data_IF_852148214507
#
_entry.id   IF_852148214507
#
_cell.length_a   1.000
_cell.length_b   1.000
_cell.length_c   1.000
_cell.angle_alpha   90.00
_cell.angle_beta   90.00
_cell.angle_gamma   90.00
#
_symmetry.space_group_name_H-M   'P 1'
#
loop_
_entity.id
_entity.type
_entity.pdbx_description
1 polymer ?
#
# COMPACT_ATOMS: atom_id res chain seq x y z
N UNK A 1 24.30 -4.84 13.42
CA UNK A 1 23.70 -5.93 12.47
C UNK A 1 23.19 -7.03 13.14
N UNK A 2 21.94 -7.24 12.99
CA UNK A 2 20.97 -8.33 13.70
C UNK A 2 20.68 -9.37 12.35
N UNK A 3 20.95 -10.32 13.43
CA UNK A 3 21.60 -11.90 13.44
C UNK A 3 20.06 -12.75 13.04
N UNK A 4 19.58 -11.97 11.68
CA UNK A 4 18.28 -12.81 11.60
C UNK A 4 18.33 -14.46 10.74
N UNK A 5 20.02 -15.25 10.69
CA UNK A 5 19.68 -16.19 9.66
C UNK A 5 19.08 -17.61 10.91
N UNK A 6 18.79 -17.26 11.95
CA UNK A 6 18.39 -18.87 12.30
C UNK A 6 17.55 -18.89 13.37
N UNK A 7 16.64 -18.26 13.54
CA UNK A 7 15.16 -17.88 13.96
C UNK A 7 14.57 -17.72 12.67
N UNK A 8 13.36 -18.66 13.00
CA UNK A 8 12.40 -18.65 11.99
C UNK A 8 11.44 -17.54 12.10
N UNK A 9 11.56 -16.72 11.09
CA UNK A 9 11.16 -15.59 11.12
C UNK A 9 9.64 -15.18 10.44
N UNK A 10 9.14 -15.09 11.73
CA UNK A 10 7.44 -14.75 11.41
C UNK A 10 7.15 -13.17 12.07
N UNK A 11 6.57 -13.05 10.95
CA UNK A 11 5.84 -11.40 11.21
C UNK A 11 4.40 -11.79 11.81
N UNK A 12 4.33 -10.72 12.99
CA UNK A 12 3.18 -10.67 13.57
C UNK A 12 1.90 -10.32 13.06
N UNK A 13 2.47 -8.71 12.03
CA UNK A 13 1.71 -7.61 11.49
C UNK A 13 1.09 -7.98 10.09
N UNK A 14 -0.33 -8.21 9.91
CA UNK A 14 -1.51 -8.46 8.88
C UNK A 14 -0.80 -7.71 7.65
N UNK A 15 -1.09 -8.75 6.56
CA UNK A 15 -0.80 -8.24 5.40
C UNK A 15 -1.96 -8.10 4.47
N UNK A 16 -1.69 -7.45 4.44
CA UNK A 16 -3.13 -7.33 2.67
C UNK A 16 -2.64 -7.26 1.20
N UNK A 17 -3.22 -8.27 0.45
CA UNK A 17 -2.28 -8.64 -0.70
C UNK A 17 -3.35 -8.14 -1.83
N UNK A 18 -3.05 -7.10 -2.31
CA UNK A 18 -4.05 -6.28 -3.58
C UNK A 18 -3.60 -7.42 -4.91
N UNK A 19 -4.54 -8.09 -6.03
CA UNK A 19 -4.47 -8.66 -6.82
C UNK A 19 -5.22 -8.49 -7.87
N UNK A 20 -5.26 -8.72 -9.23
CA UNK A 20 -5.80 -8.73 -10.25
C UNK A 20 -5.68 -9.91 -11.32
N UNK A 21 -5.46 -9.57 -11.92
CA UNK A 21 -5.00 -10.52 -13.20
C UNK A 21 -3.94 -10.84 -13.80
N UNK A 22 -2.92 -10.91 -12.56
CA UNK A 22 -1.64 -11.20 -13.30
C UNK A 22 -1.22 -12.28 -12.07
N UNK A 23 -1.42 -13.08 -12.47
CA UNK A 23 -0.87 -14.45 -11.62
C UNK A 23 0.78 -15.05 -11.64
N UNK A 24 1.54 -14.56 -12.62
CA UNK A 24 2.85 -14.75 -12.75
C UNK A 24 3.40 -13.98 -11.32
N UNK A 25 3.00 -12.47 -11.26
CA UNK A 25 4.00 -11.13 -10.57
C UNK A 25 3.36 -11.80 -9.36
N UNK A 26 2.14 -11.60 -9.15
CA UNK A 26 1.50 -11.99 -7.87
C UNK A 26 1.99 -13.51 -6.98
N UNK A 27 1.86 -14.53 -7.87
CA UNK A 27 3.13 -15.96 -7.02
C UNK A 27 4.07 -15.57 -6.80
N UNK A 28 4.36 -14.60 -7.19
CA UNK A 28 6.52 -13.84 -6.66
C UNK A 28 6.40 -13.61 -5.48
N UNK A 29 5.17 -12.45 -5.68
CA UNK A 29 4.82 -11.63 -3.99
C UNK A 29 4.56 -12.48 -3.27
N UNK A 30 3.34 -13.45 -3.56
CA UNK A 30 2.63 -14.26 -2.15
C UNK A 30 4.30 -15.23 -1.92
N UNK A 31 5.10 -15.78 -2.95
CA UNK A 31 6.32 -16.93 -2.56
C UNK A 31 7.10 -15.93 -0.92
N UNK A 32 7.11 -14.36 -1.46
CA UNK A 32 8.02 -13.73 -0.59
C UNK A 32 6.73 -13.58 0.69
N UNK A 33 5.50 -13.35 0.80
CA UNK A 33 4.70 -13.52 2.15
C UNK A 33 4.83 -14.53 2.43
N UNK A 34 5.04 -15.74 2.04
CA UNK A 34 4.93 -16.86 2.09
C UNK A 34 6.50 -17.55 3.35
N UNK A 35 7.58 -16.70 2.95
CA UNK A 35 9.03 -16.86 4.01
C UNK A 35 8.84 -16.42 4.51
N UNK A 36 7.22 -15.25 5.53
CA UNK A 36 7.48 -14.65 6.27
C UNK A 36 6.89 -15.01 7.69
N UNK A 37 5.47 -16.37 6.25
CA UNK A 37 4.23 -17.31 7.26
C UNK A 37 3.78 -15.83 8.30
N UNK A 38 3.21 -14.82 7.37
CA UNK A 38 2.01 -13.91 8.78
C UNK A 38 0.76 -14.74 9.49
N UNK A 39 0.29 -15.00 10.26
CA UNK A 39 -0.81 -15.03 11.10
C UNK A 39 -1.83 -15.08 10.23
N UNK A 40 -2.26 -13.97 9.67
CA UNK A 40 -3.22 -13.39 9.10
C UNK A 40 -2.97 -12.52 7.81
N UNK A 41 -3.83 -13.17 6.27
CA UNK A 41 -3.50 -12.72 5.21
C UNK A 41 -4.88 -11.92 4.82
N UNK A 42 -4.76 -10.88 4.22
CA UNK A 42 -6.17 -10.26 3.64
C UNK A 42 -5.73 -10.43 2.15
N UNK A 43 -6.43 -11.08 1.09
CA UNK A 43 -6.22 -11.08 -0.14
C UNK A 43 -7.45 -10.25 -1.09
N UNK A 44 -7.78 -9.26 -1.52
CA UNK A 44 -8.25 -8.51 -2.05
C UNK A 44 -8.02 -8.65 -3.27
N UNK A 45 -9.07 -8.99 -4.26
CA UNK A 45 -9.36 -9.28 -6.08
C UNK A 45 -10.21 -8.42 -6.54
N UNK A 46 -9.72 -7.52 -7.70
CA UNK A 46 -10.84 -6.93 -8.51
C UNK A 46 -11.25 -8.09 -9.39
N UNK A 47 -12.33 -7.78 -9.71
CA UNK A 47 -13.43 -8.16 -10.44
C UNK A 47 -13.27 -8.13 -11.99
N UNK A 48 -13.24 -9.21 -12.90
CA UNK A 48 -12.74 -9.05 -14.82
C UNK A 48 -13.48 -7.86 -15.31
N UNK A 49 -12.94 -7.12 -15.91
CA UNK A 49 -14.00 -6.01 -16.91
C UNK A 49 -14.96 -6.89 -18.02
N UNK A 50 -15.91 -6.24 -17.71
CA UNK A 50 -16.97 -7.16 -18.61
C UNK A 50 -16.66 -7.39 -19.97
N UNK A 51 -16.29 -6.01 -20.77
CA UNK A 51 -15.87 -6.28 -21.97
C UNK A 51 -14.75 -6.96 -22.23
N UNK A 52 -13.36 -7.39 -21.29
CA UNK A 52 -12.68 -7.90 -22.04
C UNK A 52 -12.52 -9.48 -22.27
N UNK A 53 -12.60 -10.18 -23.16
CA UNK A 53 -12.86 -11.54 -23.38
C UNK A 53 -11.57 -12.38 -22.73
N UNK A 54 -11.83 -13.44 -21.73
CA UNK A 54 -11.12 -14.43 -21.23
C UNK A 54 -10.33 -13.42 -20.10
N UNK A 55 -10.32 -12.61 -19.78
CA UNK A 55 -9.59 -11.72 -18.74
C UNK A 55 -10.80 -12.30 -16.88
N UNK A 56 -11.73 -13.09 -17.26
CA UNK A 56 -12.49 -14.09 -16.14
C UNK A 56 -11.97 -15.12 -15.82
N UNK A 57 -11.17 -15.56 -16.75
CA UNK A 57 -10.48 -16.82 -16.82
C UNK A 57 -9.24 -16.85 -15.50
N UNK A 58 -8.20 -15.45 -16.13
CA UNK A 58 -7.24 -15.44 -16.13
C UNK A 58 -7.26 -15.10 -14.21
N UNK A 59 -8.38 -14.03 -14.23
CA UNK A 59 -8.63 -12.84 -12.47
C UNK A 59 -9.26 -14.74 -11.69
N UNK A 60 -10.06 -15.53 -12.35
CA UNK A 60 -10.32 -17.20 -11.28
C UNK A 60 -8.80 -17.51 -11.37
N UNK A 61 -8.08 -17.64 -11.98
CA UNK A 61 -6.58 -18.56 -12.17
C UNK A 61 -5.88 -17.89 -11.08
N UNK A 62 -5.90 -16.18 -11.28
CA UNK A 62 -4.86 -15.86 -10.20
C UNK A 62 -5.35 -16.36 -8.71
N UNK A 63 -6.93 -16.00 -8.51
CA UNK A 63 -7.72 -16.28 -7.09
C UNK A 63 -7.18 -17.65 -6.84
N UNK A 64 -7.32 -18.78 -7.70
CA UNK A 64 -7.06 -19.81 -7.42
C UNK A 64 -5.73 -20.02 -7.06
N UNK A 65 -5.16 -19.73 -7.86
CA UNK A 65 -3.38 -19.99 -7.57
C UNK A 65 -2.85 -19.36 -6.28
N UNK A 66 -3.36 -18.15 -5.56
CA UNK A 66 -3.26 -18.04 -4.39
C UNK A 66 -3.80 -18.95 -3.47
N UNK A 67 -4.46 -19.22 -2.94
CA UNK A 67 -5.49 -20.03 -1.45
C UNK A 67 -4.38 -21.41 -2.21
N UNK A 68 -4.23 -22.15 -3.07
CA UNK A 68 -3.63 -23.08 -3.57
C UNK A 68 -2.26 -23.30 -3.12
N UNK A 69 -1.42 -21.93 -2.38
CA UNK A 69 0.02 -21.53 -2.66
C UNK A 69 0.32 -21.05 -0.78
N UNK A 70 -0.95 -21.18 -0.29
CA UNK A 70 -0.83 -20.84 1.15
C UNK A 70 -1.20 -22.04 2.27
N UNK A 71 0.26 -22.54 2.68
CA UNK A 71 0.03 -23.95 3.20
C UNK A 71 0.98 -23.65 4.78
N UNK A 72 0.51 -22.45 4.85
CA UNK A 72 1.02 -22.34 6.50
C UNK A 72 0.04 -21.96 7.68
N UNK A 73 0.21 -22.02 8.86
CA UNK A 73 -1.08 -21.84 9.43
C UNK A 73 -1.28 -20.01 9.14
N UNK A 74 -2.38 -20.04 9.04
CA UNK A 74 -2.81 -18.75 8.60
C UNK A 74 -4.18 -18.50 8.61
N UNK A 75 -4.55 -17.14 9.29
CA UNK A 75 -6.42 -16.95 9.05
C UNK A 75 -6.39 -16.03 7.65
N UNK A 76 -6.71 -17.07 6.34
CA UNK A 76 -7.16 -16.09 5.03
C UNK A 76 -8.51 -15.54 5.31
N UNK A 77 -8.53 -14.13 4.58
CA UNK A 77 -9.39 -13.64 4.49
C UNK A 77 -9.58 -12.79 3.36
N UNK A 78 -10.53 -13.20 2.13
CA UNK A 78 -10.61 -12.69 0.77
C UNK A 78 -12.05 -11.91 0.66
N UNK A 79 -11.47 -10.68 -0.03
CA UNK A 79 -12.28 -9.84 -0.52
C UNK A 79 -12.11 -10.28 -2.47
N UNK A 80 -13.39 -10.80 -2.79
CA UNK A 80 -13.34 -11.19 -4.65
C UNK A 80 -13.99 -10.70 -4.65
N UNK A 81 -14.35 -9.33 -6.08
CA UNK A 81 -15.20 -9.24 -6.29
C UNK A 81 -15.75 -9.38 -7.70
N UNK A 82 -17.02 -9.23 -8.02
CA UNK A 82 -17.83 -9.86 -9.33
C UNK A 82 -17.42 -9.09 -10.53
N UNK A 83 -16.83 -7.40 -9.66
CA UNK A 83 -16.88 -6.50 -11.39
C UNK A 83 -15.73 -5.83 -11.00
N UNK A 84 -15.05 -5.37 -12.11
CA UNK A 84 -13.73 -4.30 -11.93
C UNK A 84 -14.71 -3.11 -11.74
N UNK A 85 -13.94 -2.30 -10.39
CA UNK A 85 -14.18 -1.12 -10.29
C UNK A 85 -13.12 0.08 -10.28
N UNK A 86 -11.85 -0.21 -11.20
CA UNK A 86 -11.26 0.54 -11.28
C UNK A 86 -10.21 0.28 -9.99
N UNK A 87 -8.51 0.81 -10.48
CA UNK A 87 -7.83 1.02 -9.67
C UNK A 87 -7.80 1.89 -8.57
N UNK A 88 -8.53 2.89 -8.26
CA UNK A 88 -8.72 3.99 -7.17
C UNK A 88 -9.66 3.35 -6.19
N UNK A 89 -11.11 2.66 -6.68
CA UNK A 89 -12.19 2.68 -6.06
C UNK A 89 -11.56 0.83 -5.60
N UNK A 90 -11.22 0.46 -6.32
CA UNK A 90 -10.76 -1.25 -5.57
C UNK A 90 -9.85 -1.19 -4.79
N UNK A 91 -8.69 -0.50 -4.86
CA UNK A 91 -7.56 -0.50 -3.70
C UNK A 91 -8.44 0.42 -2.85
N UNK A 92 -8.43 1.48 -2.91
CA UNK A 92 -9.21 1.99 -1.74
C UNK A 92 -9.88 1.01 -0.59
N UNK A 93 -11.04 0.96 -1.11
CA UNK A 93 -12.29 -0.04 -0.75
C UNK A 93 -11.54 -1.44 -0.22
N UNK A 94 -10.41 -1.73 -0.63
CA UNK A 94 -10.13 -3.08 -0.27
C UNK A 94 -9.00 -2.48 1.01
N UNK A 95 -8.48 -1.28 1.40
CA UNK A 95 -7.57 -0.98 2.54
C UNK A 95 -8.50 -0.77 3.71
N UNK A 96 -10.11 0.32 3.46
CA UNK A 96 -11.31 0.37 4.03
C UNK A 96 -11.83 -0.95 4.81
N UNK A 97 -11.81 -1.75 3.59
CA UNK A 97 -11.89 -3.59 4.14
C UNK A 97 -11.53 -3.96 5.47
N UNK A 98 -10.08 -3.65 5.17
CA UNK A 98 -8.64 -4.36 6.18
C UNK A 98 -8.47 -3.44 7.24
N UNK A 99 -8.62 -2.31 7.32
CA UNK A 99 -8.67 -1.65 8.34
C UNK A 99 -10.04 -1.34 9.47
N UNK A 100 -11.03 -2.45 8.65
CA UNK A 100 -12.19 -2.45 9.70
C UNK A 100 -12.02 -3.56 10.65
N UNK A 101 -10.85 -4.34 10.28
CA UNK A 101 -10.37 -5.45 11.04
C UNK A 101 -9.10 -5.35 11.45
N UNK A 102 -7.91 -4.41 11.44
CA UNK A 102 -6.50 -4.53 12.30
C UNK A 102 -6.48 -3.12 12.29
N UNK A 103 -6.00 -2.85 13.31
CA UNK A 103 -5.50 -1.60 13.62
C UNK A 103 -3.90 -1.08 13.13
N UNK A 104 -3.03 -2.02 12.44
CA UNK A 104 -2.26 -1.82 11.74
C UNK A 104 -1.92 -2.54 10.35
N UNK A 105 -1.04 -2.54 9.64
CA UNK A 105 -0.66 -3.04 8.85
C UNK A 105 0.29 -3.43 7.78
N UNK A 106 1.10 -4.20 6.51
CA UNK A 106 1.26 -4.02 5.53
C UNK A 106 0.42 -4.36 3.97
N UNK A 107 0.50 -3.38 3.32
CA UNK A 107 0.26 -3.30 2.07
C UNK A 107 1.18 -4.13 0.75
N UNK A 108 0.78 -4.83 0.39
CA UNK A 108 1.46 -5.30 -1.18
C UNK A 108 0.42 -5.20 -2.37
N UNK A 109 0.92 -4.58 -3.70
CA UNK A 109 0.07 -5.27 -4.88
C UNK A 109 1.19 -6.26 -5.46
N UNK A 110 -0.15 -6.93 -6.61
CA UNK A 110 0.79 -8.08 -7.29
C UNK A 110 2.30 -7.73 -8.24
N UNK A 111 2.45 -6.88 -7.89
CA UNK A 111 3.46 -6.51 -8.86
C UNK A 111 4.80 -5.70 -7.70
N UNK A 112 4.55 -5.84 -6.66
CA UNK A 112 5.45 -4.88 -5.43
C UNK A 112 6.39 -6.44 -4.90
N UNK A 113 7.24 -6.80 -5.60
CA UNK A 113 7.96 -7.98 -4.65
C UNK A 113 8.99 -7.20 -3.65
N UNK A 114 8.39 -7.60 -2.03
CA UNK A 114 9.20 -6.80 -1.32
C UNK A 114 11.04 -7.65 -1.17
N UNK A 115 11.94 -7.10 -0.74
CA UNK A 115 12.98 -8.03 -0.07
C UNK A 115 12.52 -8.81 1.37
N UNK A 116 12.83 -9.29 2.35
CA UNK A 116 12.50 -10.17 3.31
C UNK A 116 12.93 -9.58 4.51
N UNK A 117 14.00 -8.00 4.52
CA UNK A 117 13.81 -6.91 5.39
C UNK A 117 13.05 -6.14 5.44
N UNK A 118 12.23 -6.10 4.20
CA UNK A 118 11.12 -4.89 4.09
C UNK A 118 10.19 -5.28 5.51
N UNK A 119 9.63 -6.48 5.73
CA UNK A 119 8.70 -7.13 6.71
C UNK A 119 9.00 -6.90 8.14
N UNK A 120 10.29 -6.72 8.09
CA UNK A 120 11.32 -6.88 9.98
C UNK A 120 10.58 -4.94 9.92
N UNK A 121 11.35 -4.33 8.66
CA UNK A 121 11.53 -2.76 8.91
C UNK A 121 9.91 -2.53 9.13
N UNK A 122 8.90 -2.69 8.32
CA UNK A 122 7.72 -1.94 8.66
C UNK A 122 7.11 -2.58 9.81
N UNK A 123 7.47 -4.11 10.07
CA UNK A 123 6.73 -4.46 11.93
C UNK A 123 7.44 -3.68 12.85
N UNK A 124 8.92 -2.98 12.80
CA UNK A 124 9.26 -2.68 13.49
C UNK A 124 8.79 -1.04 13.91
N UNK A 125 8.56 -0.35 13.01
CA UNK A 125 8.31 0.75 12.32
C UNK A 125 6.68 1.26 12.74
N UNK A 126 6.07 0.05 12.48
CA UNK A 126 4.76 0.58 12.95
C UNK A 126 3.98 0.29 14.52
N UNK A 127 5.76 -0.64 15.19
CA UNK A 127 5.11 -0.38 16.26
C UNK A 127 6.29 0.38 17.35
N UNK A 128 6.95 1.32 16.50
CA UNK A 128 7.79 2.19 17.35
C UNK A 128 7.12 3.48 17.08
N UNK A 129 6.11 3.52 16.09
CA UNK A 129 5.99 4.84 15.53
C UNK A 129 4.25 4.23 16.32
N UNK A 130 3.77 3.99 16.79
CA UNK A 130 2.50 3.61 16.85
C UNK A 130 1.77 4.61 17.43
N UNK A 131 2.55 5.42 18.65
CA UNK A 131 1.66 6.49 19.27
C UNK A 131 2.10 8.16 18.60
N UNK A 132 3.09 8.00 17.50
CA UNK A 132 3.65 9.17 17.28
C UNK A 132 2.67 9.38 15.66
N UNK A 133 1.75 9.99 15.91
CA UNK A 133 0.51 10.23 14.65
C UNK A 133 1.05 11.22 13.66
N UNK A 134 2.33 11.68 13.77
CA UNK A 134 2.81 12.87 12.41
C UNK A 134 3.39 11.30 11.91
N UNK A 135 4.28 10.22 11.73
CA UNK A 135 3.89 9.38 11.40
C UNK A 135 2.82 8.60 10.12
N UNK A 136 2.43 8.75 9.10
CA UNK A 136 1.36 8.51 8.36
C UNK A 136 1.56 7.14 7.38
N UNK A 137 2.98 7.20 6.84
CA UNK A 137 3.40 6.36 6.08
C UNK A 137 4.90 5.42 6.26
N UNK A 138 4.78 4.42 5.79
CA UNK A 138 5.71 3.51 5.87
C UNK A 138 5.98 2.60 4.49
N UNK A 139 7.54 3.41 3.80
CA UNK A 139 7.18 3.07 2.36
C UNK A 139 8.72 1.74 2.46
N UNK A 140 8.63 0.84 1.51
CA UNK A 140 9.93 0.05 0.67
C UNK A 140 10.89 0.58 -0.19
N UNK A 141 10.01 1.72 -0.83
CA UNK A 141 11.12 2.52 -1.63
C UNK A 141 11.47 3.28 -1.35
N UNK A 142 12.81 3.70 -2.11
CA UNK A 142 13.53 4.97 -2.48
C UNK A 142 14.13 5.34 -3.61
N UNK A 143 13.47 6.16 -3.75
CA UNK A 143 13.62 7.19 -5.15
C UNK A 143 14.68 8.62 -5.29
N UNK A 144 15.39 8.13 -3.73
CA UNK A 144 16.77 9.47 -3.87
C UNK A 144 17.76 8.64 -3.34
N UNK A 145 18.11 7.54 -3.55
CA UNK A 145 19.08 7.06 -3.08
C UNK A 145 20.38 7.36 -2.64
N UNK A 146 20.63 8.90 -3.12
CA UNK A 146 21.83 9.43 -3.08
C UNK A 146 21.63 10.54 -2.02
N UNK A 147 20.97 10.44 -1.45
CA UNK A 147 20.50 11.45 -0.13
C UNK A 147 20.53 10.99 1.28
N UNK A 148 21.31 9.50 1.18
CA UNK A 148 21.53 9.21 2.43
C UNK A 148 22.88 9.40 2.98
N UNK A 149 23.11 9.64 4.09
CA UNK A 149 24.10 9.85 5.32
C UNK A 149 24.55 9.16 5.92
N UNK A 150 24.19 8.18 5.74
CA UNK A 150 24.33 6.65 6.50
C UNK A 150 23.48 6.18 7.87
N UNK A 151 22.22 7.61 8.11
CA UNK A 151 20.72 7.42 8.46
C UNK A 151 20.29 5.42 8.09
N UNK A 152 19.07 5.38 8.92
CA UNK A 152 18.57 3.72 8.34
C UNK A 152 17.54 4.26 7.25
N UNK A 153 16.53 5.28 7.39
CA UNK A 153 15.68 6.00 6.73
C UNK A 153 15.65 7.37 6.79
N UNK A 154 14.47 8.06 5.98
CA UNK A 154 14.43 9.61 6.20
C UNK A 154 13.65 9.78 6.23
N UNK A 155 12.51 11.34 6.50
CA UNK A 155 11.45 11.68 6.37
C UNK A 155 10.96 12.32 5.16
N UNK A 156 9.80 11.92 4.79
CA UNK A 156 9.29 12.50 3.31
C UNK A 156 8.36 12.90 3.47
N UNK A 157 7.58 14.08 2.47
CA UNK A 157 6.19 14.36 2.33
C UNK A 157 5.54 13.35 1.27
N UNK A 158 6.23 12.72 0.14
CA UNK A 158 5.38 12.19 -0.64
C UNK A 158 5.77 10.45 0.02
N UNK A 159 4.77 9.78 0.00
CA UNK A 159 4.33 8.32 0.25
C UNK A 159 5.09 7.25 -0.39
N UNK A 160 5.02 7.28 -1.46
CA UNK A 160 5.46 6.66 -2.65
C UNK A 160 4.76 5.27 -2.14
N UNK A 161 4.31 4.36 -2.88
CA UNK A 161 3.28 3.70 -2.49
C UNK A 161 3.69 1.75 -2.96
N UNK A 162 5.10 1.84 -3.23
CA UNK A 162 5.28 0.23 -3.94
C UNK A 162 5.80 -0.31 -2.54
N UNK A 163 4.90 -0.96 -1.96
CA UNK A 163 5.34 -2.06 -0.53
C UNK A 163 4.95 -0.85 -0.21
N UNK A 164 4.32 -0.82 1.28
CA UNK A 164 4.39 -0.31 2.16
C UNK A 164 2.96 -0.26 3.73
N UNK A 165 3.17 0.13 4.89
CA UNK A 165 2.25 0.00 5.89
C UNK A 165 1.74 1.28 6.88
N UNK A 166 0.70 0.89 7.00
CA UNK A 166 0.06 2.16 7.82
C UNK A 166 -0.63 1.80 8.91
N UNK A 167 -1.41 2.53 9.70
CA UNK A 167 -2.64 2.60 10.65
C UNK A 167 -3.99 2.85 10.17
N UNK A 168 -4.60 2.08 10.85
CA UNK A 168 -6.29 2.15 10.24
C UNK A 168 -6.55 3.59 10.59
N UNK A 169 -6.12 4.26 12.06
CA UNK A 169 -6.20 5.49 12.68
C UNK A 169 -5.93 6.63 11.76
N UNK A 170 -4.64 6.15 10.78
CA UNK A 170 -4.07 7.42 9.92
C UNK A 170 -4.88 7.20 8.59
N UNK A 171 -4.86 5.61 8.12
CA UNK A 171 -5.74 5.53 6.64
C UNK A 171 -7.02 6.45 6.54
N UNK A 172 -7.93 6.20 7.64
CA UNK A 172 -9.10 6.68 8.36
C UNK A 172 -9.48 8.39 7.28
N UNK A 173 -8.38 8.64 7.21
CA UNK A 173 -8.43 10.60 6.45
C UNK A 173 -8.56 10.38 5.19
N UNK A 174 -8.31 8.98 4.68
CA UNK A 174 -8.42 8.69 3.04
C UNK A 174 -9.58 9.36 2.59
N UNK A 175 -10.75 8.94 3.42
CA UNK A 175 -12.53 9.33 2.70
C UNK A 175 -12.60 10.52 2.83
N UNK A 176 -11.57 11.38 3.31
CA UNK A 176 -12.61 12.87 3.19
C UNK A 176 -12.05 13.74 1.49
N UNK A 177 -13.05 14.18 1.39
CA UNK A 177 -13.00 14.94 0.00
C UNK A 177 -12.22 15.89 -0.34
N UNK A 178 -11.60 15.67 -1.53
CA UNK A 178 -10.38 16.75 -1.79
C UNK A 178 -11.39 17.99 -2.21
N UNK A 179 -12.80 18.14 -2.56
CA UNK A 179 -13.17 19.70 -2.79
C UNK A 179 -12.93 20.64 -2.60
N UNK A 180 -12.46 20.06 -1.17
CA UNK A 180 -12.19 21.92 0.08
C UNK A 180 -11.12 21.99 0.18
N UNK A 181 -10.30 20.74 -0.86
CA UNK A 181 -8.62 21.05 -0.38
C UNK A 181 -8.36 22.27 -1.08
N UNK A 182 -7.50 23.28 -0.24
CA UNK A 182 -7.19 24.84 -0.98
C UNK A 182 -5.63 24.56 -1.00
N UNK A 183 -5.69 25.23 -2.67
CA UNK A 183 -4.63 25.39 -3.44
C UNK A 183 -3.18 25.79 -3.25
N UNK A 184 -3.55 26.70 -2.16
CA UNK A 184 -2.60 27.36 -1.61
C UNK A 184 -1.72 26.14 -0.57
N UNK A 185 -2.01 25.39 -0.41
CA UNK A 185 -1.44 23.86 0.54
C UNK A 185 -0.32 23.39 -0.38
N UNK A 186 -0.80 23.57 -2.03
CA UNK A 186 0.74 23.53 -2.66
C UNK A 186 1.92 23.74 -1.74
N UNK A 187 2.15 25.13 -1.69
CA UNK A 187 3.59 25.41 -1.01
C UNK A 187 3.78 24.50 0.17
N UNK A 188 2.70 23.51 0.82
CA UNK A 188 3.76 22.39 2.00
C UNK A 188 4.04 21.38 1.15
N UNK A 189 3.67 20.95 0.35
CA UNK A 189 4.55 19.81 -0.50
C UNK A 189 5.92 20.11 -0.79
N UNK A 190 6.15 21.17 -1.46
CA UNK A 190 7.79 21.61 -1.48
C UNK A 190 8.31 23.32 -1.88
N UNK A 191 9.34 23.75 -1.44
CA UNK A 191 9.84 24.86 -2.20
C UNK A 191 9.92 25.36 -3.27
N UNK A 192 10.36 24.02 -4.05
CA UNK A 192 10.04 24.25 -5.74
C UNK A 192 9.39 24.18 -6.63
N UNK A 193 9.52 25.04 -6.93
CA UNK A 193 7.97 25.84 -8.14
C UNK A 193 7.55 24.48 -9.21
N UNK A 194 8.78 24.01 -9.92
CA UNK A 194 8.37 22.45 -10.31
C UNK A 194 7.59 21.69 -9.99
N UNK A 195 8.10 21.44 -8.53
CA UNK A 195 7.13 20.28 -8.09
C UNK A 195 5.93 20.67 -7.86
N UNK A 196 5.51 22.11 -7.28
CA UNK A 196 4.52 22.50 -6.70
C UNK A 196 3.54 22.62 -8.10
N UNK A 197 4.11 23.16 -9.46
CA UNK A 197 3.27 22.61 -10.75
C UNK A 197 2.63 21.52 -10.96
N UNK A 198 3.68 20.00 -10.97
CA UNK A 198 3.74 19.25 -10.52
C UNK A 198 2.21 18.61 -10.15
N UNK A 199 2.11 18.85 -8.77
CA UNK A 199 1.31 18.05 -8.22
C UNK A 199 -0.23 19.48 -8.06
N UNK A 200 0.01 20.40 -8.40
CA UNK A 200 -1.16 21.24 -8.78
C UNK A 200 -2.03 20.69 -10.12
N UNK A 201 -1.21 20.19 -10.97
CA UNK A 201 -1.72 19.85 -12.62
C UNK A 201 -2.73 18.61 -11.63
N UNK A 202 -1.55 17.07 -10.85
CA UNK A 202 -2.71 16.25 -10.50
C UNK A 202 -3.33 16.44 -9.28
N UNK A 203 -3.42 17.68 -8.72
CA UNK A 203 -5.02 17.77 -8.14
C UNK A 203 -6.31 18.31 -8.97
N UNK A 204 -5.80 18.98 -10.16
CA UNK A 204 -6.98 19.34 -11.12
C UNK A 204 -7.42 18.19 -11.68
N UNK A 205 -6.64 17.49 -12.26
CA UNK A 205 -7.35 15.98 -12.80
C UNK A 205 -7.69 15.20 -11.51
N UNK A 206 -7.42 15.22 -10.74
CA UNK A 206 -8.26 14.31 -9.65
C UNK A 206 -9.16 14.80 -9.18
N UNK A 207 -9.38 16.47 -9.35
CA UNK A 207 -10.94 16.95 -9.09
C UNK A 207 -12.04 16.95 -10.49
N UNK A 208 -11.13 17.04 -11.66
CA UNK A 208 -12.15 16.45 -12.74
C UNK A 208 -12.06 15.24 -12.80
N UNK A 209 -12.19 13.84 -11.86
CA UNK A 209 -12.24 12.69 -12.20
C UNK A 209 -11.16 12.15 -13.65
N UNK A 210 -10.03 12.69 -13.53
CA UNK A 210 -9.34 12.02 -15.25
C UNK A 210 -8.21 11.63 -14.38
N UNK A 211 -8.16 10.63 -13.24
CA UNK A 211 -7.14 10.21 -12.90
C UNK A 211 -8.24 8.87 -11.82
N UNK A 212 -8.02 7.44 -12.45
CA UNK A 212 -8.01 6.68 -11.24
C UNK A 212 -7.08 5.88 -10.90
N UNK A 213 -6.58 6.40 -9.59
CA UNK A 213 -5.79 6.03 -8.87
C UNK A 213 -5.88 6.70 -7.07
N UNK A 214 -5.51 6.15 -6.60
CA UNK A 214 -5.98 5.95 -5.04
C UNK A 214 -4.63 6.82 -4.32
N UNK A 215 -3.09 6.47 -5.00
CA UNK A 215 -2.11 6.87 -4.19
C UNK A 215 -2.00 8.80 -4.08
N UNK A 216 -2.70 9.13 -4.99
CA UNK A 216 -2.29 10.70 -4.92
C UNK A 216 -3.16 11.00 -3.73
N UNK A 217 -4.58 10.80 -3.62
CA UNK A 217 -5.57 11.23 -2.49
C UNK A 217 -4.82 11.35 -1.76
N UNK A 218 -3.87 9.95 -1.11
CA UNK A 218 -3.22 9.59 0.28
C UNK A 218 -2.12 10.67 0.48
N UNK A 219 -1.52 10.78 -0.29
CA UNK A 219 -0.37 12.02 -0.46
C UNK A 219 -0.74 13.08 0.09
N UNK A 220 -2.48 13.66 -0.71
CA UNK A 220 -2.74 15.05 -0.33
C UNK A 220 -3.03 15.04 1.01
N UNK A 221 -3.81 13.79 1.81
CA UNK A 221 -3.82 13.91 2.85
C UNK A 221 -2.99 13.91 4.03
N UNK A 222 -1.87 13.20 3.49
CA UNK A 222 -0.74 12.99 4.71
C UNK A 222 -0.62 15.04 5.08
N UNK A 223 -0.06 15.17 3.69
CA UNK A 223 0.21 17.19 3.57
C UNK A 223 -0.61 17.96 4.35
N UNK A 224 -2.00 17.24 4.02
CA UNK A 224 -2.87 18.11 4.81
C UNK A 224 -2.99 17.73 6.64
N UNK A 225 -2.43 16.76 6.89
CA UNK A 225 -2.39 16.60 8.28
C UNK A 225 -0.96 16.89 9.23
N UNK A 226 -0.30 17.69 8.05
CA UNK A 226 1.62 18.12 8.53
C UNK A 226 1.89 16.65 8.73
N UNK A 227 1.60 15.35 8.14
CA UNK A 227 2.29 14.04 8.39
C UNK A 227 3.34 13.86 7.91
N UNK A 228 4.37 13.06 8.05
CA UNK A 228 5.65 12.55 7.43
C UNK A 228 5.71 11.03 7.03
N UNK A 229 6.07 10.87 6.10
CA UNK A 229 6.10 9.61 5.58
C UNK A 229 7.89 8.99 5.54
N UNK A 230 8.05 7.58 5.98
CA UNK A 230 9.54 6.79 6.36
C UNK A 230 9.66 6.62 4.64
#
# INVERSE_FOLDING_TARGET
MFNFLNRKFRIKKPILLLIFNRPDTTLKVLRSIRSVKPSKLYVACDGPRKDKSGEKDIVDLTREMILKNIDWDCTIRTLFRPNNLGCRLSVSSAIDWFFSNEEDGIILEDDCLPNLSFYGFCEFLLNYYKDNKKIMHITGDNFAPNVFDGSSYYFSKIQHCWGWATWADRWKYYGTSLSGYDINNIKKFSTNENVQEYWLEILKKMKNNEIDSWAYQWTFQIIEKEGFCI
#
